data_IF_061664194426
#
_entry.id   IF_061664194426
#
_cell.length_a   1.000
_cell.length_b   1.000
_cell.length_c   1.000
_cell.angle_alpha   90.00
_cell.angle_beta   90.00
_cell.angle_gamma   90.00
#
_symmetry.space_group_name_H-M   'P 1'
#
loop_
_entity.id
_entity.type
_entity.pdbx_description
1 polymer ?
#
# COMPACT_ATOMS: atom_id res chain seq x y z
N UNK A 1 -4.32 70.94 -16.67
CA UNK A 1 -4.26 69.49 -16.62
C UNK A 1 -3.24 68.67 -16.63
N UNK A 2 -3.21 68.04 -15.11
CA UNK A 2 -1.99 66.93 -14.78
C UNK A 2 -2.11 66.24 -14.02
N UNK A 3 -3.22 65.73 -13.72
CA UNK A 3 -3.49 64.95 -12.86
C UNK A 3 -3.87 63.64 -12.65
N UNK A 4 -4.36 63.42 -14.06
CA UNK A 4 -4.81 61.87 -14.55
C UNK A 4 -4.48 60.18 -14.75
N UNK A 5 -3.00 60.69 -14.70
CA UNK A 5 -2.69 59.58 -15.02
C UNK A 5 -1.60 58.75 -14.52
N UNK A 6 -1.82 59.10 -12.99
CA UNK A 6 -0.85 58.66 -11.57
C UNK A 6 -1.48 57.49 -11.52
N UNK A 7 -3.57 57.45 -11.38
CA UNK A 7 -4.10 56.56 -10.65
C UNK A 7 -4.01 55.15 -11.18
N UNK A 8 -4.10 55.47 -12.80
CA UNK A 8 -4.81 54.42 -13.72
C UNK A 8 -3.33 53.05 -13.21
N UNK A 9 -2.03 53.96 -13.13
CA UNK A 9 -0.95 52.46 -13.30
C UNK A 9 -1.19 52.20 -11.90
N UNK A 10 -1.30 52.86 -10.79
CA UNK A 10 -1.36 51.90 -9.44
C UNK A 10 -2.98 50.77 -9.33
N UNK A 11 -3.32 50.67 -10.07
CA UNK A 11 -4.50 50.16 -9.99
C UNK A 11 -4.57 49.06 -10.47
N UNK A 12 -3.56 49.06 -11.58
CA UNK A 12 -2.69 47.60 -12.54
C UNK A 12 -1.93 46.68 -11.30
N UNK A 13 -1.17 47.34 -11.24
CA UNK A 13 0.28 46.72 -10.23
C UNK A 13 -0.63 46.23 -9.43
N UNK A 14 -2.20 46.72 -8.48
CA UNK A 14 -2.49 46.31 -7.19
C UNK A 14 -2.94 44.96 -7.42
N UNK A 15 -3.99 45.17 -9.13
CA UNK A 15 -4.30 43.96 -9.48
C UNK A 15 -3.32 42.56 -10.08
N UNK A 16 -2.26 43.07 -10.51
CA UNK A 16 -1.14 42.14 -11.31
C UNK A 16 -0.62 40.87 -9.75
N UNK A 17 -0.89 42.02 -8.45
CA UNK A 17 -0.13 41.46 -7.55
C UNK A 17 -0.51 40.16 -6.88
N UNK A 18 -2.16 40.72 -6.73
CA UNK A 18 -3.42 40.05 -6.41
C UNK A 18 -3.60 38.63 -7.30
N UNK A 19 -3.64 38.90 -8.65
CA UNK A 19 -3.52 37.48 -9.57
C UNK A 19 -2.32 36.33 -9.12
N UNK A 20 -1.24 36.77 -8.92
CA UNK A 20 -0.18 36.12 -8.44
C UNK A 20 -0.35 35.10 -7.25
N UNK A 21 -0.42 36.12 -6.31
CA UNK A 21 -0.64 35.43 -5.20
C UNK A 21 -1.77 34.30 -5.19
N UNK A 22 -2.75 34.67 -5.60
CA UNK A 22 -3.86 33.08 -5.65
C UNK A 22 -3.39 32.16 -6.37
N UNK A 23 -2.28 32.84 -7.44
CA UNK A 23 -2.46 31.46 -8.40
C UNK A 23 -1.20 30.63 -7.78
N UNK A 24 -0.47 31.71 -6.73
CA UNK A 24 0.38 30.59 -6.10
C UNK A 24 -0.24 30.08 -4.58
N UNK A 25 -1.50 30.49 -4.23
CA UNK A 25 -2.31 29.71 -3.06
C UNK A 25 -2.79 28.62 -3.51
N UNK A 26 -3.56 28.56 -4.89
CA UNK A 26 -4.16 27.79 -5.50
C UNK A 26 -2.54 26.10 -5.66
N UNK A 27 -1.69 26.70 -6.16
CA UNK A 27 -0.35 25.91 -6.45
C UNK A 27 -0.30 25.33 -5.37
N UNK A 28 -0.37 25.99 -4.15
CA UNK A 28 0.10 25.78 -2.87
C UNK A 28 -0.82 24.23 -2.48
N UNK A 29 -2.18 24.78 -2.51
CA UNK A 29 -3.62 23.78 -2.26
C UNK A 29 -3.66 22.47 -2.57
N UNK A 30 -3.23 22.41 -4.20
CA UNK A 30 -2.98 21.48 -4.84
C UNK A 30 -1.79 20.60 -4.32
N UNK A 31 -0.71 21.13 -4.25
CA UNK A 31 0.35 20.32 -3.84
C UNK A 31 0.32 19.30 -2.70
N UNK A 32 -0.78 20.11 -1.69
CA UNK A 32 -0.95 19.71 0.14
C UNK A 32 -2.06 18.85 -0.26
N UNK A 33 -3.22 18.74 -1.18
CA UNK A 33 -3.49 17.65 -1.75
C UNK A 33 -3.06 16.52 -2.33
N UNK A 34 -2.29 16.53 -2.90
CA UNK A 34 -1.58 15.44 -3.61
C UNK A 34 -0.99 14.86 -2.29
N UNK A 35 -0.24 15.32 -1.23
CA UNK A 35 0.45 15.08 -0.20
C UNK A 35 -0.73 14.01 0.30
N UNK A 36 -1.54 14.91 1.13
CA UNK A 36 -2.53 14.20 1.66
C UNK A 36 -3.68 12.98 1.12
N UNK A 37 -3.44 12.69 -0.50
CA UNK A 37 -3.80 11.53 -0.89
C UNK A 37 -2.93 10.60 -1.05
N UNK A 38 -1.31 11.12 -1.03
CA UNK A 38 -0.39 10.09 -1.22
C UNK A 38 -0.24 9.22 0.51
N UNK A 39 -0.33 10.26 1.38
CA UNK A 39 -0.52 9.72 2.82
C UNK A 39 -1.86 9.18 3.38
N UNK A 40 -3.09 8.97 2.61
CA UNK A 40 -4.02 8.32 2.03
C UNK A 40 -4.18 7.00 1.92
N UNK A 41 -3.61 7.14 0.41
CA UNK A 41 -2.92 5.75 0.00
C UNK A 41 -2.23 4.83 0.52
N UNK A 42 -1.04 5.08 1.18
CA UNK A 42 -0.43 4.77 2.00
C UNK A 42 -0.92 4.01 2.98
N UNK A 43 -1.90 4.60 3.40
CA UNK A 43 -2.53 4.13 5.41
C UNK A 43 -3.71 2.83 4.84
N UNK A 44 -3.86 2.82 3.44
CA UNK A 44 -4.57 1.75 2.96
C UNK A 44 -4.38 0.73 2.64
N UNK A 45 -2.27 1.12 2.22
CA UNK A 45 -1.59 -0.37 1.94
C UNK A 45 -1.26 -0.81 3.07
N UNK A 46 -1.21 -0.13 4.31
CA UNK A 46 -0.56 -0.13 5.35
C UNK A 46 -1.74 -1.31 6.23
N UNK A 47 -2.81 -0.97 5.93
CA UNK A 47 -3.92 -1.28 6.99
C UNK A 47 -3.97 -2.88 6.09
N UNK A 48 -3.68 -2.66 5.13
CA UNK A 48 -4.09 -4.08 4.02
C UNK A 48 -3.21 -5.27 4.91
N UNK A 49 -2.01 -5.00 5.27
CA UNK A 49 -1.01 -5.83 5.77
C UNK A 49 -1.78 -5.77 7.47
N UNK A 50 -2.06 -5.18 8.16
CA UNK A 50 -2.77 -5.35 9.55
C UNK A 50 -3.72 -5.89 9.90
N UNK A 51 -4.78 -5.77 9.07
CA UNK A 51 -6.11 -6.62 8.82
C UNK A 51 -6.11 -7.86 8.66
N UNK A 52 -5.14 -8.42 7.44
CA UNK A 52 -4.75 -9.63 7.22
C UNK A 52 -3.99 -10.25 8.47
N UNK A 53 -3.37 -9.64 8.94
CA UNK A 53 -2.28 -10.34 10.04
C UNK A 53 -3.06 -10.16 11.55
N UNK A 54 -4.05 -9.57 11.67
CA UNK A 54 -5.20 -8.88 12.66
C UNK A 54 -6.77 -10.62 12.21
N UNK A 55 -6.15 -11.19 11.16
CA UNK A 55 -7.39 -11.68 10.60
C UNK A 55 -9.25 -11.14 10.47
N UNK A 56 -8.89 -9.73 10.42
CA UNK A 56 -9.56 -8.95 10.29
C UNK A 56 -10.32 -9.02 8.82
N UNK A 57 -11.39 -10.24 8.30
CA UNK A 57 -10.98 -10.25 6.95
C UNK A 57 -12.49 -9.22 6.41
N UNK A 58 -13.24 -9.26 6.88
CA UNK A 58 -14.07 -7.78 6.73
C UNK A 58 -13.29 -6.36 6.48
N UNK A 59 -12.37 -5.90 7.44
CA UNK A 59 -12.08 -4.50 7.59
C UNK A 59 -11.05 -4.32 6.15
N UNK A 60 -10.96 -5.70 5.92
CA UNK A 60 -9.65 -6.04 4.85
C UNK A 60 -10.37 -6.28 3.63
N UNK A 61 -11.53 -6.86 3.43
CA UNK A 61 -12.45 -6.42 1.97
C UNK A 61 -12.90 -5.25 1.83
N UNK A 62 -13.32 -4.37 3.11
CA UNK A 62 -13.37 -2.97 2.97
C UNK A 62 -12.71 -2.12 2.41
N UNK A 63 -11.27 -2.28 2.04
CA UNK A 63 -10.07 -1.61 1.47
C UNK A 63 -10.67 -1.53 -0.16
N UNK A 64 -11.19 -2.71 -0.55
CA UNK A 64 -11.49 -2.60 -1.89
C UNK A 64 -12.39 -1.89 -2.08
N UNK A 65 -12.44 -1.38 -3.60
CA UNK A 65 -13.38 -0.39 -4.31
C UNK A 65 -15.05 -1.93 -3.97
N UNK A 66 -16.29 -1.48 -4.82
CA UNK A 66 -16.96 -2.22 -5.10
C UNK A 66 -16.89 -3.16 -6.17
N UNK A 67 -16.02 -3.18 -7.07
CA UNK A 67 -16.23 -3.65 -8.14
C UNK A 67 -14.32 -3.86 -7.74
N UNK A 68 -13.58 -4.11 -6.72
CA UNK A 68 -12.07 -3.93 -6.57
C UNK A 68 -11.79 -5.70 -6.84
N UNK A 69 -10.70 -5.66 -7.39
CA UNK A 69 -10.38 -7.33 -7.92
C UNK A 69 -9.37 -7.56 -7.17
N UNK A 70 -8.62 -8.68 -6.44
CA UNK A 70 -7.54 -9.21 -5.76
C UNK A 70 -7.09 -10.34 -6.73
N UNK A 71 -6.15 -10.47 -7.41
CA UNK A 71 -5.61 -11.67 -7.74
C UNK A 71 -3.92 -11.71 -7.49
N UNK A 72 -3.71 -13.25 -7.23
CA UNK A 72 -2.35 -13.69 -6.55
C UNK A 72 -2.68 -15.27 -6.13
N UNK A 73 -2.00 -15.94 -5.32
CA UNK A 73 -1.82 -17.12 -5.59
C UNK A 73 -3.06 -18.23 -5.12
N UNK A 74 -3.80 -17.64 -4.80
CA UNK A 74 -5.38 -18.22 -4.72
C UNK A 74 -6.25 -18.09 -5.84
N UNK A 75 -6.06 -17.13 -6.82
CA UNK A 75 -6.62 -16.95 -8.00
C UNK A 75 -7.21 -15.57 -7.77
N UNK A 76 -8.44 -15.27 -8.36
CA UNK A 76 -8.78 -13.82 -8.53
C UNK A 76 -10.02 -13.49 -8.53
N UNK A 77 -10.50 -12.60 -7.47
CA UNK A 77 -11.78 -12.67 -7.07
C UNK A 77 -12.21 -11.06 -6.95
N UNK A 78 -13.22 -10.44 -7.55
CA UNK A 78 -14.13 -9.41 -7.50
C UNK A 78 -15.00 -8.92 -6.75
N UNK A 79 -14.70 -8.19 -5.95
CA UNK A 79 -15.78 -7.37 -5.08
C UNK A 79 -15.09 -7.38 -3.63
N UNK A 80 -15.90 -6.82 -2.55
CA UNK A 80 -15.23 -7.34 -1.17
C UNK A 80 -15.85 -8.68 -0.48
N UNK A 81 -16.88 -9.08 -0.66
CA UNK A 81 -17.79 -10.41 -0.41
C UNK A 81 -16.72 -11.14 -0.87
N UNK A 82 -16.26 -11.33 -2.19
CA UNK A 82 -15.78 -12.36 -2.72
C UNK A 82 -14.43 -12.55 -2.11
N UNK A 83 -13.94 -11.29 -1.92
CA UNK A 83 -11.95 -11.27 -1.30
C UNK A 83 -12.43 -11.69 0.12
N UNK A 84 -13.19 -11.42 1.29
CA UNK A 84 -13.84 -11.97 2.18
C UNK A 84 -14.04 -13.71 2.45
N UNK A 85 -14.70 -13.91 1.43
CA UNK A 85 -14.64 -15.61 1.40
C UNK A 85 -13.84 -16.31 1.33
N UNK A 86 -12.90 -15.70 0.46
CA UNK A 86 -11.27 -16.16 -0.41
C UNK A 86 -10.55 -16.60 1.16
N UNK A 87 -10.42 -15.35 1.82
CA UNK A 87 -9.83 -15.46 2.98
C UNK A 87 -10.00 -16.32 4.01
N UNK A 88 -11.56 -16.20 4.07
CA UNK A 88 -12.19 -17.51 5.37
C UNK A 88 -11.97 -18.34 4.73
N UNK A 89 -12.33 -18.99 3.26
CA UNK A 89 -11.74 -20.53 2.88
C UNK A 89 -10.21 -20.98 3.54
N UNK A 90 -9.19 -19.99 2.36
CA UNK A 90 -8.06 -20.38 2.58
C UNK A 90 -7.01 -20.15 3.92
N UNK A 91 -8.08 -19.45 5.03
CA UNK A 91 -6.91 -18.64 6.50
C UNK A 91 -7.97 -19.40 7.36
N UNK A 92 -8.84 -19.66 7.25
CA UNK A 92 -9.85 -19.82 8.37
C UNK A 92 -10.86 -18.50 9.11
N UNK A 93 -11.91 -19.09 9.66
CA UNK A 93 -12.37 -18.05 10.18
C UNK A 93 -12.01 -18.09 11.77
N UNK A 94 -12.05 -16.91 12.75
CA UNK A 94 -11.25 -16.27 14.02
C UNK A 94 -12.25 -15.95 14.63
N UNK A 95 -12.01 -16.21 15.73
CA UNK A 95 -12.68 -15.39 17.12
C UNK A 95 -12.16 -13.79 17.04
N UNK A 96 -13.27 -12.54 17.84
CA UNK A 96 -13.07 -11.17 16.78
C UNK A 96 -12.34 -10.89 17.87
N UNK A 97 -11.34 -11.21 18.72
CA UNK A 97 -10.12 -11.25 19.43
C UNK A 97 -8.95 -11.72 19.48
N UNK A 98 -9.44 -12.23 18.14
CA UNK A 98 -7.90 -13.23 17.66
C UNK A 98 -6.96 -12.52 17.64
N UNK A 99 -5.47 -12.82 18.60
CA UNK A 99 -4.19 -12.21 18.49
C UNK A 99 -3.07 -13.14 17.73
N UNK A 100 -2.64 -12.60 16.25
CA UNK A 100 -1.78 -13.53 15.62
C UNK A 100 -0.61 -13.38 16.63
N UNK A 101 0.24 -14.80 16.41
CA UNK A 101 1.23 -14.80 17.29
C UNK A 101 2.52 -15.89 15.97
N UNK A 102 1.57 -16.39 15.15
CA UNK A 102 2.58 -16.99 14.11
C UNK A 102 3.22 -16.71 13.08
N UNK A 103 2.47 -15.31 12.31
CA UNK A 103 3.28 -15.10 10.89
C UNK A 103 2.93 -13.20 11.20
N UNK A 104 3.56 -12.43 10.34
CA UNK A 104 3.06 -10.82 10.25
C UNK A 104 3.93 -10.95 8.66
N UNK A 105 2.75 -9.74 8.10
CA UNK A 105 3.61 -9.64 6.29
C UNK A 105 4.02 -7.84 6.93
N UNK A 106 5.51 -8.02 6.13
CA UNK A 106 6.10 -6.59 6.42
C UNK A 106 6.08 -5.49 4.86
N UNK A 107 5.54 -5.24 4.85
CA UNK A 107 5.49 -3.97 3.81
C UNK A 107 6.10 -2.95 3.92
N UNK A 108 7.05 -3.07 2.31
CA UNK A 108 7.90 -1.68 2.32
C UNK A 108 8.23 -1.83 1.20
N UNK A 109 9.16 -0.54 0.49
CA UNK A 109 9.52 0.29 -0.54
C UNK A 109 8.33 0.32 -1.35
N UNK A 110 7.33 1.32 -0.67
CA UNK A 110 6.15 2.01 -1.27
C UNK A 110 6.69 3.20 -1.95
N UNK A 111 6.02 2.83 -3.66
CA UNK A 111 5.97 3.99 -4.36
C UNK A 111 4.72 4.25 -4.97
N UNK A 112 3.93 5.57 -4.68
CA UNK A 112 2.98 6.23 -5.17
C UNK A 112 2.64 7.29 -6.14
N UNK A 113 2.17 6.95 -7.16
CA UNK A 113 1.94 8.11 -8.00
C UNK A 113 0.03 8.37 -8.26
N UNK A 114 0.01 9.64 -7.62
CA UNK A 114 -1.38 10.08 -7.87
C UNK A 114 -1.87 10.74 -8.91
N UNK A 115 -2.80 10.22 -9.52
CA UNK A 115 -3.49 11.38 -11.31
C UNK A 115 -5.14 11.33 -10.66
N UNK A 116 -5.09 12.91 -10.01
CA UNK A 116 -6.94 13.37 -9.61
C UNK A 116 -7.27 12.03 -9.01
N UNK A 117 -8.56 11.66 -8.92
CA UNK A 117 -9.31 10.06 -8.67
C UNK A 117 -8.47 8.84 -8.69
N UNK A 118 -7.65 9.14 -8.94
CA UNK A 118 -6.80 7.21 -9.63
C UNK A 118 -5.40 7.67 -9.10
N UNK A 119 -4.80 6.46 -8.86
CA UNK A 119 -3.60 6.20 -8.64
C UNK A 119 -2.71 4.79 -8.52
N UNK A 120 -1.56 4.82 -9.05
CA UNK A 120 -1.05 3.28 -9.00
C UNK A 120 0.21 3.35 -7.54
N UNK A 121 0.14 2.30 -7.46
CA UNK A 121 1.47 2.21 -6.52
C UNK A 121 1.58 0.78 -6.77
N UNK A 122 3.18 0.51 -5.86
CA UNK A 122 4.15 -0.67 -6.19
C UNK A 122 4.57 -0.84 -4.94
N UNK A 123 4.38 -1.92 -4.20
CA UNK A 123 5.55 -2.11 -2.86
C UNK A 123 6.31 -3.76 -3.00
N UNK A 124 6.66 -3.81 -1.90
CA UNK A 124 7.23 -5.40 -1.34
C UNK A 124 7.10 -5.74 -0.32
N UNK A 125 6.81 -7.10 -0.22
CA UNK A 125 6.42 -7.37 1.21
C UNK A 125 7.36 -8.55 1.53
N UNK A 126 7.53 -9.09 2.72
CA UNK A 126 7.93 -10.59 3.56
C UNK A 126 6.57 -10.92 3.91
N UNK A 127 7.05 -11.90 4.42
CA UNK A 127 5.82 -12.75 4.77
C UNK A 127 6.97 -13.57 6.16
N UNK A 128 6.26 -13.34 7.12
CA UNK A 128 7.24 -13.80 8.52
C UNK A 128 6.54 -14.58 9.09
N UNK A 129 6.96 -16.26 9.60
CA UNK A 129 6.26 -17.09 10.24
C UNK A 129 7.18 -17.31 11.38
N UNK A 130 6.54 -18.21 12.33
CA UNK A 130 7.42 -18.63 13.57
C UNK A 130 8.15 -20.08 13.05
N UNK A 131 9.31 -20.14 13.41
CA UNK A 131 9.94 -21.73 13.00
C UNK A 131 9.55 -22.43 14.10
N UNK A 132 9.40 -23.87 14.08
CA UNK A 132 9.26 -24.78 15.03
C UNK A 132 10.20 -24.50 16.05
N UNK A 133 11.31 -23.89 16.46
CA UNK A 133 12.07 -23.32 17.55
C UNK A 133 12.01 -21.98 17.54
N UNK A 134 11.05 -21.66 17.38
CA UNK A 134 10.38 -20.30 18.12
C UNK A 134 11.19 -19.21 17.23
N UNK A 135 11.55 -19.13 16.39
CA UNK A 135 12.46 -17.64 16.17
C UNK A 135 11.51 -17.31 14.58
N UNK A 136 11.57 -15.74 14.07
CA UNK A 136 11.07 -15.35 12.95
C UNK A 136 12.27 -16.21 11.76
N UNK A 137 11.11 -16.18 10.52
CA UNK A 137 11.91 -17.07 9.34
C UNK A 137 10.96 -16.20 8.29
N UNK A 138 11.54 -15.98 7.42
CA UNK A 138 11.35 -15.29 5.73
C UNK A 138 11.12 -16.16 5.10
N UNK A 139 9.33 -16.54 4.81
CA UNK A 139 8.57 -17.49 4.84
C UNK A 139 8.58 -17.38 2.84
N UNK A 140 8.37 -16.54 2.78
CA UNK A 140 7.90 -15.78 1.08
C UNK A 140 8.67 -14.17 1.32
N UNK A 141 8.89 -14.09 -0.13
CA UNK A 141 9.22 -12.62 -0.29
C UNK A 141 8.63 -12.06 -1.72
N UNK A 142 7.46 -10.58 -2.02
CA UNK A 142 7.53 -10.41 -2.86
C UNK A 142 6.63 -9.59 -3.60
N UNK A 143 6.11 -9.09 -4.44
CA UNK A 143 5.52 -7.76 -4.57
C UNK A 143 4.03 -7.73 -5.14
N UNK A 144 3.24 -6.37 -5.08
CA UNK A 144 2.45 -5.81 -4.94
C UNK A 144 2.24 -4.89 -6.34
N UNK A 145 1.51 -4.95 -7.32
CA UNK A 145 0.73 -4.04 -7.81
C UNK A 145 -0.81 -3.55 -8.33
N UNK A 146 -0.52 -2.35 -8.16
CA UNK A 146 -2.15 -1.56 -7.22
C UNK A 146 -2.32 -0.78 -8.45
N UNK A 147 -3.43 -0.09 -8.44
CA UNK A 147 -4.21 0.43 -8.65
C UNK A 147 -5.55 0.73 -7.94
N UNK A 148 -5.50 2.08 -7.35
CA UNK A 148 -6.47 2.63 -6.37
C UNK A 148 -7.20 3.63 -7.21
N UNK A 149 -8.61 4.35 -6.56
CA UNK A 149 -9.64 5.04 -7.09
C UNK A 149 -10.34 5.40 -6.33
N UNK A 150 -10.72 6.79 -6.06
CA UNK A 150 -11.55 7.27 -4.97
C UNK A 150 -12.92 6.65 -5.06
N UNK A 151 -13.60 6.02 -4.12
CA UNK A 151 -15.16 5.87 -4.22
C UNK A 151 -15.61 6.92 -2.81
N UNK A 152 -16.64 7.18 -3.36
CA UNK A 152 -17.21 7.86 -2.14
C UNK A 152 -16.57 8.72 -1.16
N UNK A 153 -15.19 9.48 -1.71
CA UNK A 153 -14.32 10.16 -1.19
C UNK A 153 -13.28 9.43 -0.52
N UNK A 154 -13.24 8.08 -0.16
CA UNK A 154 -12.01 7.11 -0.14
C UNK A 154 -11.38 7.00 -0.79
N UNK A 155 -10.39 6.61 -0.61
CA UNK A 155 -9.31 5.91 -1.70
C UNK A 155 -9.45 4.30 -0.97
N UNK A 156 -9.92 3.36 -2.36
CA UNK A 156 -10.17 1.99 -1.99
C UNK A 156 -9.04 1.42 -3.16
N UNK A 157 -8.83 0.19 -3.20
CA UNK A 157 -7.90 -0.85 -4.04
C UNK A 157 -8.86 -0.94 -5.21
N UNK A 158 -8.29 -0.73 -6.46
CA UNK A 158 -9.37 -1.05 -7.84
C UNK A 158 -8.65 -2.66 -8.34
N UNK A 159 -7.66 -2.78 -8.34
CA UNK A 159 -6.90 -3.70 -8.25
C UNK A 159 -5.77 -4.05 -7.42
N UNK A 160 -5.37 -5.31 -7.30
CA UNK A 160 -4.73 -5.38 -6.50
C UNK A 160 -3.83 -6.70 -6.74
N UNK A 161 -2.78 -7.06 -7.47
CA UNK A 161 -1.71 -8.33 -7.91
C UNK A 161 -0.49 -8.41 -7.00
N UNK A 162 -0.86 -9.39 -6.64
CA UNK A 162 0.62 -10.43 -5.84
C UNK A 162 0.73 -10.97 -6.63
N UNK A 163 2.13 -10.87 -6.42
CA UNK A 163 3.60 -11.73 -6.93
C UNK A 163 4.52 -12.62 -6.09
N UNK A 164 4.32 -13.99 -5.60
CA UNK A 164 5.26 -14.59 -4.99
C UNK A 164 6.85 -13.87 -6.02
N UNK A 165 8.17 -14.20 -5.50
CA UNK A 165 9.27 -13.79 -5.75
C UNK A 165 10.03 -14.59 -5.20
N UNK A 166 9.96 -14.77 -3.85
CA UNK A 166 10.82 -16.09 -3.29
C UNK A 166 9.66 -16.80 -2.34
N UNK A 167 9.45 -18.52 -2.28
CA UNK A 167 10.57 -19.32 -3.37
C UNK A 167 9.44 -18.57 -4.93
N UNK A 168 10.26 -18.87 -6.34
CA UNK A 168 9.67 -18.49 -7.45
C UNK A 168 8.46 -19.78 -7.65
N UNK A 169 7.34 -19.64 -8.20
CA UNK A 169 6.35 -21.06 -8.20
C UNK A 169 6.24 -20.73 -9.86
N UNK A 170 6.87 -20.66 -10.86
CA UNK A 170 6.71 -21.43 -12.02
C UNK A 170 7.07 -22.80 -11.93
N UNK A 171 5.97 -23.77 -12.88
CA UNK A 171 5.73 -24.95 -12.80
C UNK A 171 7.23 -25.80 -13.45
N UNK A 172 8.35 -24.81 -13.54
CA UNK A 172 9.78 -25.52 -13.80
C UNK A 172 10.96 -24.83 -12.86
N UNK A 173 10.03 -24.29 -11.90
CA UNK A 173 11.15 -23.66 -10.35
C UNK A 173 11.89 -25.14 -9.68
N UNK A 174 13.23 -24.96 -10.20
CA UNK A 174 13.99 -25.70 -9.14
C UNK A 174 13.62 -25.88 -7.59
N UNK A 175 13.59 -27.41 -6.96
CA UNK A 175 13.32 -27.25 -5.78
C UNK A 175 13.47 -26.16 -4.71
N UNK A 176 13.40 -25.46 -4.14
CA UNK A 176 14.16 -24.53 -2.86
C UNK A 176 15.21 -25.19 -2.46
N UNK A 177 16.18 -24.47 -2.79
CA UNK A 177 17.48 -25.03 -2.16
C UNK A 177 17.56 -25.04 -0.98
N UNK A 178 18.08 -25.91 -0.06
CA UNK A 178 17.95 -26.30 1.09
C UNK A 178 18.60 -25.17 1.64
N UNK A 179 18.13 -24.20 2.65
CA UNK A 179 18.79 -23.40 3.49
C UNK A 179 20.26 -23.50 3.88
N UNK A 180 21.18 -22.99 3.54
CA UNK A 180 22.43 -23.36 4.36
C UNK A 180 22.43 -23.05 5.57
N UNK A 181 22.65 -24.04 6.20
CA UNK A 181 23.09 -24.49 7.84
C UNK A 181 23.68 -23.73 8.08
N UNK A 182 24.15 -22.70 7.41
CA UNK A 182 25.81 -22.20 8.23
C UNK A 182 25.74 -20.72 8.72
N UNK A 183 24.57 -19.97 8.57
CA UNK A 183 24.94 -18.50 9.00
C UNK A 183 24.60 -18.33 10.63
N UNK A 184 24.31 -19.50 11.57
CA UNK A 184 24.15 -19.89 12.64
C UNK A 184 25.58 -20.06 12.98
N UNK A 185 26.43 -20.72 12.55
CA UNK A 185 28.24 -21.08 13.01
C UNK A 185 28.68 -20.30 12.67
N UNK A 186 28.80 -19.06 11.86
CA UNK A 186 29.57 -17.74 11.21
C UNK A 186 29.36 -16.97 12.65
N UNK A 187 28.34 -16.58 13.12
CA UNK A 187 28.00 -15.82 14.24
C UNK A 187 28.52 -16.24 15.79
N UNK A 188 29.16 -17.76 15.86
CA UNK A 188 29.38 -18.33 17.32
C UNK A 188 30.67 -18.12 17.27
N UNK A 189 31.65 -18.49 16.10
CA UNK A 189 33.14 -18.22 16.01
C UNK A 189 34.29 -17.28 16.11
N UNK A 190 32.96 -16.23 16.52
CA UNK A 190 33.16 -14.76 17.00
C UNK A 190 33.38 -14.13 18.56
N UNK A 191 33.41 -15.10 19.29
CA UNK A 191 33.43 -14.85 20.47
C UNK A 191 34.18 -15.32 21.84
N UNK A 192 35.55 -15.78 20.91
CA UNK A 192 36.09 -16.43 22.24
C UNK A 192 37.68 -14.96 21.67
#
# INVERSE_FOLDING_TARGET
>A
MRTGFLAVTLAAVLSACSVSQAADEEGLAQRVQALEDEKEIREVLVKYGEFLDARDYHSYAQLFASDGVWSGGFGTFTGPAAIEAMLEENMGTHEPEYINKDNFHLNTTMVVDVDGDAATARSRYLFVTRSPDNRPVVALAGRYEDQLVREEGEWKIKTRRSHGVIPYRDGNAPPPATPPAQIGQALDQGRN
#
